data_IF_244161389132
#
_entry.id   IF_244161389132
#
_cell.length_a   1.000
_cell.length_b   1.000
_cell.length_c   1.000
_cell.angle_alpha   90.00
_cell.angle_beta   90.00
_cell.angle_gamma   90.00
#
_symmetry.space_group_name_H-M   'P 1'
#
loop_
_entity.id
_entity.type
_entity.pdbx_description
1 polymer ?
#
# COMPACT_ATOMS: atom_id res chain seq x y z
N UNK A 1 0.05 -0.57 -8.92
CA UNK A 1 -0.56 -0.98 -10.61
C UNK A 1 0.24 -1.28 -11.82
N UNK A 2 1.80 -1.72 -11.53
CA UNK A 2 3.09 -2.33 -12.56
C UNK A 2 3.00 -3.43 -11.82
N UNK A 3 3.56 -3.53 -10.58
CA UNK A 3 4.04 -4.73 -10.07
C UNK A 3 2.94 -5.56 -9.93
N UNK A 4 2.21 -5.05 -9.46
CA UNK A 4 0.72 -5.91 -9.75
C UNK A 4 0.77 -6.85 -10.54
N UNK A 5 0.47 -6.11 -11.36
CA UNK A 5 0.30 -6.79 -12.56
C UNK A 5 1.60 -7.79 -12.92
N UNK A 6 3.00 -7.24 -13.10
CA UNK A 6 3.63 -8.31 -12.96
C UNK A 6 3.99 -9.66 -12.33
N UNK A 7 3.09 -9.12 -10.55
CA UNK A 7 3.34 -10.57 -10.06
C UNK A 7 2.60 -11.65 -10.71
N UNK A 8 0.80 -11.05 -11.36
CA UNK A 8 -0.34 -11.84 -11.74
C UNK A 8 0.52 -12.95 -12.99
N UNK A 9 0.75 -11.80 -13.42
CA UNK A 9 1.44 -12.90 -15.11
C UNK A 9 2.35 -13.54 -14.83
N UNK A 10 3.69 -13.43 -13.66
CA UNK A 10 4.33 -14.37 -13.06
C UNK A 10 3.85 -15.74 -12.70
N UNK A 11 3.04 -15.12 -11.89
CA UNK A 11 1.83 -16.39 -10.93
C UNK A 11 1.47 -17.39 -12.21
N UNK A 12 1.55 -16.67 -13.55
CA UNK A 12 0.50 -17.40 -14.51
C UNK A 12 1.41 -18.18 -15.14
N UNK A 13 3.31 -18.01 -15.20
CA UNK A 13 3.96 -18.64 -15.61
C UNK A 13 4.71 -17.89 -16.44
N UNK A 14 4.56 -16.24 -16.49
CA UNK A 14 5.30 -15.92 -18.04
C UNK A 14 6.59 -15.63 -16.90
N UNK A 15 7.57 -15.58 -17.70
CA UNK A 15 9.51 -14.98 -17.54
C UNK A 15 9.04 -13.50 -17.22
N UNK A 16 9.93 -12.99 -15.86
CA UNK A 16 10.04 -11.55 -15.63
C UNK A 16 10.47 -10.76 -16.20
N UNK A 17 11.47 -11.15 -17.44
CA UNK A 17 12.52 -10.32 -18.42
C UNK A 17 11.23 -10.35 -19.29
N UNK A 18 10.45 -11.16 -20.20
CA UNK A 18 9.78 -11.42 -20.96
C UNK A 18 8.33 -10.55 -20.55
N UNK A 19 7.73 -10.00 -19.50
CA UNK A 19 6.91 -9.15 -19.01
C UNK A 19 7.48 -7.92 -19.13
N UNK A 20 8.55 -7.25 -18.73
CA UNK A 20 9.47 -6.41 -18.88
C UNK A 20 9.20 -5.63 -20.01
N UNK A 21 9.88 -6.78 -21.01
CA UNK A 21 9.99 -6.09 -22.44
C UNK A 21 8.91 -5.91 -23.27
N UNK A 22 7.49 -6.52 -22.83
CA UNK A 22 6.22 -6.32 -23.28
C UNK A 22 6.04 -4.53 -22.75
N UNK A 23 5.98 -4.45 -21.52
CA UNK A 23 5.28 -3.66 -20.59
C UNK A 23 6.65 -2.33 -21.46
N UNK A 24 7.93 -2.23 -21.34
CA UNK A 24 8.48 -1.24 -22.41
C UNK A 24 7.71 -0.88 -23.63
N UNK A 25 7.18 -2.01 -24.17
CA UNK A 25 6.92 -1.53 -26.32
C UNK A 25 5.28 -0.88 -25.69
N UNK A 26 4.76 -0.74 -24.59
CA UNK A 26 3.47 -0.21 -24.00
C UNK A 26 3.52 0.97 -23.28
N UNK A 27 5.38 1.69 -23.68
CA UNK A 27 5.40 2.39 -22.45
C UNK A 27 5.59 2.91 -20.90
N UNK A 28 5.86 1.86 -20.59
CA UNK A 28 6.00 1.58 -19.05
C UNK A 28 7.43 0.87 -19.09
N UNK A 29 8.06 1.91 -18.70
CA UNK A 29 9.98 1.54 -18.69
C UNK A 29 10.27 0.91 -17.19
N UNK A 30 9.73 -0.89 -17.16
CA UNK A 30 10.40 -1.26 -15.89
C UNK A 30 11.89 -2.08 -16.39
N UNK A 31 12.60 -2.61 -15.59
CA UNK A 31 13.48 -3.71 -15.37
C UNK A 31 13.45 -4.23 -14.54
N UNK A 32 13.31 -5.82 -14.93
CA UNK A 32 13.61 -6.72 -14.18
C UNK A 32 14.52 -6.69 -13.10
N UNK A 33 15.66 -6.44 -12.80
CA UNK A 33 16.54 -5.97 -11.98
C UNK A 33 15.73 -5.18 -10.65
N UNK A 34 14.72 -4.02 -11.09
CA UNK A 34 13.81 -2.94 -10.02
C UNK A 34 13.12 -3.44 -9.53
N UNK A 35 12.02 -4.42 -10.06
CA UNK A 35 10.73 -5.27 -10.07
C UNK A 35 11.62 -6.37 -8.53
N UNK A 36 12.48 -6.96 -8.92
CA UNK A 36 13.00 -8.08 -7.88
C UNK A 36 14.01 -7.50 -7.03
N UNK A 37 14.69 -6.22 -6.85
CA UNK A 37 14.83 -5.64 -5.83
C UNK A 37 13.48 -4.99 -5.19
N UNK A 38 12.90 -4.14 -5.70
CA UNK A 38 11.30 -4.03 -5.08
C UNK A 38 10.81 -5.26 -4.19
N UNK A 39 10.62 -6.28 -5.03
CA UNK A 39 10.10 -7.46 -4.31
C UNK A 39 10.92 -7.89 -3.17
N UNK A 40 12.14 -7.67 -2.19
CA UNK A 40 12.64 -8.08 -1.93
C UNK A 40 13.09 -6.90 -0.85
N UNK A 41 12.58 -5.88 -0.83
CA UNK A 41 12.96 -4.28 0.11
C UNK A 41 11.98 -4.47 0.90
N UNK A 42 11.69 -4.41 1.97
CA UNK A 42 11.38 -3.91 3.43
C UNK A 42 10.85 -2.68 3.06
N UNK A 43 9.53 -2.50 3.51
CA UNK A 43 8.77 -0.95 3.53
C UNK A 43 10.12 -0.23 4.14
N UNK A 44 9.60 1.21 4.21
CA UNK A 44 10.37 1.98 4.43
C UNK A 44 10.17 2.43 6.26
N UNK A 45 11.31 2.56 6.99
CA UNK A 45 11.12 2.93 8.27
C UNK A 45 10.02 3.79 8.57
N UNK A 46 10.09 4.91 8.01
CA UNK A 46 8.60 5.38 8.04
C UNK A 46 7.48 5.29 7.82
N UNK A 47 7.00 4.18 6.45
CA UNK A 47 6.24 3.62 5.79
C UNK A 47 5.50 3.20 7.69
N UNK A 48 6.88 2.40 8.42
CA UNK A 48 6.35 1.76 9.44
C UNK A 48 5.79 2.30 10.30
N UNK A 49 6.85 3.69 10.53
CA UNK A 49 6.29 4.14 12.08
C UNK A 49 4.64 5.00 11.32
N UNK A 50 4.66 5.34 10.54
CA UNK A 50 3.42 6.24 10.00
C UNK A 50 2.52 5.25 10.16
N UNK A 51 2.17 3.80 9.32
CA UNK A 51 0.86 2.61 10.04
C UNK A 51 0.63 2.64 11.55
N UNK A 52 1.95 2.86 12.33
CA UNK A 52 1.76 3.00 13.64
C UNK A 52 0.66 3.83 13.91
N UNK A 53 1.09 5.55 13.98
CA UNK A 53 0.67 6.42 14.22
C UNK A 53 -0.71 6.57 14.14
N UNK A 54 -1.01 5.98 12.50
CA UNK A 54 -2.08 6.27 11.53
C UNK A 54 -3.33 4.80 12.74
N UNK A 55 -3.22 3.78 12.82
CA UNK A 55 -3.58 2.72 13.79
C UNK A 55 -3.65 3.76 14.64
N UNK A 56 -2.79 4.12 15.95
CA UNK A 56 -2.90 4.79 17.04
C UNK A 56 -4.04 5.95 17.06
N UNK A 57 -4.30 6.65 16.00
CA UNK A 57 -5.10 7.84 15.76
C UNK A 57 -6.51 7.22 15.60
N UNK A 58 -6.49 5.76 14.51
CA UNK A 58 -7.64 5.33 14.25
C UNK A 58 -8.53 4.82 15.37
N UNK A 59 -7.94 4.42 16.59
CA UNK A 59 -7.75 3.63 18.14
C UNK A 59 -8.96 4.78 19.02
N UNK A 60 -8.25 6.20 18.84
CA UNK A 60 -8.46 7.06 19.60
C UNK A 60 -9.44 7.60 19.13
N UNK A 61 -10.24 8.08 17.63
CA UNK A 61 -10.95 8.64 17.41
C UNK A 61 -12.27 8.06 17.37
N UNK A 62 -12.52 6.67 17.54
CA UNK A 62 -14.40 6.27 17.51
C UNK A 62 -14.64 6.05 18.95
N UNK A 63 -15.60 6.65 19.21
CA UNK A 63 -16.42 6.16 20.90
C UNK A 63 -17.64 5.71 20.15
N UNK A 64 -18.35 4.40 21.43
CA UNK A 64 -19.12 3.96 21.24
C UNK A 64 -20.07 4.78 21.92
N UNK A 65 -21.49 5.26 21.53
CA UNK A 65 -22.55 5.73 21.81
C UNK A 65 -23.43 5.19 22.91
N UNK A 66 -24.17 5.66 23.40
CA UNK A 66 -25.26 5.19 24.05
C UNK A 66 -26.23 3.98 23.90
N UNK A 67 -26.82 4.12 22.13
CA UNK A 67 -27.24 3.13 21.70
C UNK A 67 -26.33 2.27 20.94
N UNK A 68 -24.77 1.92 21.54
CA UNK A 68 -24.04 1.03 21.37
C UNK A 68 -23.75 1.37 19.56
N UNK A 69 -23.54 2.23 19.19
CA UNK A 69 -22.71 2.49 17.62
C UNK A 69 -21.53 3.00 17.96
N UNK A 70 -20.85 2.89 16.96
CA UNK A 70 -19.90 3.61 17.12
C UNK A 70 -19.33 4.44 15.97
N UNK A 71 -19.43 6.02 16.84
CA UNK A 71 -19.21 6.92 15.86
C UNK A 71 -17.77 7.81 16.18
N UNK A 72 -17.46 8.55 15.25
CA UNK A 72 -15.90 8.97 15.25
C UNK A 72 -16.61 10.51 16.41
N UNK A 73 -15.39 10.94 17.26
CA UNK A 73 -15.04 11.43 17.93
C UNK A 73 -15.19 13.27 17.23
N UNK A 74 -15.70 14.43 17.45
CA UNK A 74 -15.61 15.78 16.56
C UNK A 74 -13.50 15.96 16.06
N UNK A 75 -13.04 15.99 17.33
CA UNK A 75 -11.86 16.28 17.42
C UNK A 75 -11.14 15.08 16.51
N UNK A 76 -11.56 13.74 16.29
CA UNK A 76 -11.41 12.85 15.01
C UNK A 76 -11.94 13.65 13.64
N UNK A 77 -13.20 14.16 13.29
CA UNK A 77 -13.83 14.32 12.73
C UNK A 77 -13.10 16.17 11.82
N UNK A 78 -12.28 17.21 12.60
CA UNK A 78 -12.23 18.49 12.86
C UNK A 78 -11.23 18.83 12.96
N UNK A 79 -10.13 17.94 13.90
CA UNK A 79 -8.77 17.90 14.55
C UNK A 79 -9.14 18.66 16.02
N UNK A 80 -8.09 18.90 16.80
CA UNK A 80 -8.23 19.80 18.06
C UNK A 80 -8.07 21.53 17.67
N UNK A 81 -8.70 21.97 18.03
CA UNK A 81 -8.52 23.59 18.14
C UNK A 81 -7.64 23.80 19.08
#
# INVERSE_FOLDING_TARGET
MIVAFIDQMRANGFAVESICRVLREQGCTIAARTYRAWRTRAPAARTVSDAHVVDAARNVVWRTDDDGRRKMTPEGLYGRV
#
